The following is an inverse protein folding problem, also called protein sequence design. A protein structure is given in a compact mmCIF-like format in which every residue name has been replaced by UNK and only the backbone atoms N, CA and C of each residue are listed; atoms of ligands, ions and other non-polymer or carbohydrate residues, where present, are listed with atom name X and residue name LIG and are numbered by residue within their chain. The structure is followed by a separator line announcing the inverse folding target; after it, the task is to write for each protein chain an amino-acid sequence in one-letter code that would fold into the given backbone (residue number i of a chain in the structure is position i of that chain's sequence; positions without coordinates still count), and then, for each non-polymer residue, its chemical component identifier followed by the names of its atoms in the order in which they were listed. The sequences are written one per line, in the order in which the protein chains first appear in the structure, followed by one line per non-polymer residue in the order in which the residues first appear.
data_IF_292245740683
#
_entry.id   IF_292245740683
#
_cell.length_a   1.000
_cell.length_b   1.000
_cell.length_c   1.000
_cell.angle_alpha   90.00
_cell.angle_beta   90.00
_cell.angle_gamma   90.00
#
_symmetry.space_group_name_H-M   'P 1'
#
loop_
_entity.id
_entity.type
_entity.pdbx_description
1 polymer ?
#
# COMPACT_ATOMS: atom_id res chain seq x y z
N UNK A 1 -0.55 -20.45 5.89
CA UNK A 1 -0.27 -19.82 4.51
C UNK A 1 1.21 -18.30 4.71
N UNK A 2 1.99 -18.16 4.27
CA UNK A 2 2.33 -16.48 4.09
C UNK A 2 2.59 -15.49 3.18
N UNK A 3 1.39 -14.56 3.84
CA UNK A 3 1.51 -13.48 3.10
C UNK A 3 2.34 -12.40 3.28
N UNK A 4 3.31 -11.81 1.75
CA UNK A 4 3.98 -10.81 2.28
C UNK A 4 3.62 -10.01 1.47
N UNK A 5 3.49 -8.64 2.29
CA UNK A 5 2.94 -7.36 2.07
C UNK A 5 4.00 -6.09 1.42
N UNK A 6 4.41 -5.81 0.41
CA UNK A 6 5.35 -5.04 0.07
C UNK A 6 4.74 -3.81 -0.56
N UNK A 7 5.20 -2.43 0.30
CA UNK A 7 5.19 -1.06 -0.52
C UNK A 7 5.93 -1.15 -1.64
N UNK A 8 5.34 -0.60 -2.59
CA UNK A 8 6.30 0.31 -3.53
C UNK A 8 7.12 0.78 -3.18
N UNK A 9 8.34 1.21 -4.01
CA UNK A 9 9.91 2.36 -4.12
C UNK A 9 9.25 3.94 -4.33
N UNK A 10 10.47 4.40 -4.07
CA UNK A 10 9.96 5.87 -4.13
C UNK A 10 9.31 6.12 -5.57
N UNK A 11 8.52 7.25 -5.34
CA UNK A 11 8.12 7.89 -6.64
C UNK A 11 8.09 9.53 -6.14
N UNK A 12 7.72 10.27 -7.08
CA UNK A 12 7.98 12.17 -6.82
C UNK A 12 6.84 12.05 -5.54
N UNK A 13 5.31 11.78 -5.70
CA UNK A 13 4.37 11.54 -3.98
C UNK A 13 5.34 11.66 -3.08
N UNK A 14 6.12 10.29 -3.00
CA UNK A 14 7.00 10.29 -1.56
C UNK A 14 8.07 11.85 -1.69
N UNK A 15 8.65 11.60 -2.44
CA UNK A 15 9.86 12.96 -2.74
C UNK A 15 9.47 14.36 -2.05
N UNK A 16 8.29 14.61 -2.86
CA UNK A 16 7.90 15.92 -2.40
C UNK A 16 6.66 15.69 -1.38
N UNK A 17 6.23 14.81 -0.69
CA UNK A 17 5.18 14.93 0.44
C UNK A 17 3.74 14.81 0.04
N UNK A 18 3.57 14.56 -1.17
CA UNK A 18 2.17 14.82 -1.81
C UNK A 18 0.81 14.02 -1.13
N UNK A 19 -0.36 14.22 -1.05
CA UNK A 19 -1.64 13.34 -0.91
C UNK A 19 -1.95 12.83 -2.40
N UNK A 20 -1.21 11.66 -2.63
CA UNK A 20 -0.89 10.91 -3.84
C UNK A 20 -1.82 9.36 -4.12
N UNK A 21 -2.79 8.76 -4.42
CA UNK A 21 -2.95 7.40 -4.35
C UNK A 21 -3.65 7.06 -5.46
N UNK A 22 -4.35 7.54 -6.33
CA UNK A 22 -5.00 7.03 -7.11
C UNK A 22 -4.54 7.64 -8.48
N UNK A 23 -3.41 8.27 -8.11
CA UNK A 23 -2.29 9.46 -9.29
C UNK A 23 -1.63 7.85 -9.85
N UNK A 24 -1.68 7.49 -11.25
CA UNK A 24 -0.64 6.49 -11.77
C UNK A 24 0.48 7.25 -12.42
N UNK A 25 1.40 7.38 -11.03
CA UNK A 25 3.37 7.90 -10.89
C UNK A 25 4.03 6.44 -11.26
N UNK A 26 5.36 6.76 -11.83
CA UNK A 26 6.09 6.24 -12.04
C UNK A 26 7.02 6.20 -10.72
N UNK A 27 8.03 5.27 -10.47
CA UNK A 27 8.85 5.37 -9.57
C UNK A 27 9.91 5.80 -9.92
N UNK A 28 10.72 7.16 -9.29
CA UNK A 28 11.97 8.11 -9.48
C UNK A 28 13.29 6.84 -9.94
N UNK A 29 13.41 7.44 -10.76
CA UNK A 29 15.31 6.75 -10.88
C UNK A 29 16.21 6.15 -9.69
N UNK A 30 16.64 7.28 -8.56
CA UNK A 30 16.89 7.10 -7.35
C UNK A 30 16.07 5.94 -6.52
N UNK A 31 14.77 6.13 -6.91
CA UNK A 31 13.98 4.84 -6.06
C UNK A 31 13.81 3.51 -6.59
N UNK A 32 13.87 3.53 -7.95
CA UNK A 32 14.34 2.08 -8.62
C UNK A 32 16.12 1.65 -8.01
N UNK A 33 16.79 2.54 -8.23
CA UNK A 33 18.20 2.13 -7.14
C UNK A 33 18.24 1.90 -6.02
N UNK A 34 17.38 2.79 -4.91
CA UNK A 34 16.81 2.39 -3.95
C UNK A 34 16.98 0.69 -3.67
N UNK A 35 15.57 0.58 -4.59
CA UNK A 35 15.44 -1.57 -4.29
C UNK A 35 16.12 -2.27 -4.97
N UNK A 36 17.12 -1.69 -5.95
CA UNK A 36 18.15 -2.52 -6.04
C UNK A 36 19.08 -3.07 -5.13
N UNK A 37 19.00 -2.03 -4.12
CA UNK A 37 20.61 -1.98 -3.26
C UNK A 37 19.64 -2.93 -2.47
N UNK A 38 18.50 -2.52 -1.82
CA UNK A 38 17.75 -3.28 -1.06
C UNK A 38 17.61 -4.85 -1.06
N UNK A 39 17.11 -5.32 -2.54
CA UNK A 39 16.98 -6.67 -3.15
C UNK A 39 18.62 -6.80 -2.95
N UNK A 40 19.65 -6.60 -3.16
CA UNK A 40 21.09 -7.06 -3.06
C UNK A 40 21.77 -7.21 -1.67
N UNK A 41 21.01 -6.33 -0.85
CA UNK A 41 21.55 -6.29 0.63
C UNK A 41 20.28 -7.31 1.39
N UNK A 42 19.56 -7.85 1.10
CA UNK A 42 18.64 -8.77 1.85
C UNK A 42 17.74 -9.10 1.08
N UNK A 43 17.77 -10.65 1.14
CA UNK A 43 16.65 -11.45 0.07
C UNK A 43 15.06 -11.58 0.70
N UNK A 44 14.52 -10.77 -0.35
CA UNK A 44 13.04 -10.88 -0.09
C UNK A 44 12.41 -12.40 0.34
N UNK A 45 11.32 -12.71 0.44
CA UNK A 45 10.71 -13.97 0.91
C UNK A 45 9.94 -13.97 -0.99
N UNK A 46 9.91 -15.20 -1.01
CA UNK A 46 9.22 -15.30 -2.63
C UNK A 46 8.47 -16.20 -2.10
N UNK A 47 7.39 -16.43 -3.21
CA UNK A 47 5.90 -17.60 -3.04
C UNK A 47 5.89 -17.87 -4.67
N UNK A 48 4.75 -19.11 -5.00
CA UNK A 48 4.03 -19.67 -5.73
C UNK A 48 3.81 -18.09 -6.75
N UNK A 49 2.78 -17.60 -6.00
CA UNK A 49 1.58 -16.71 -6.63
C UNK A 49 1.72 -14.70 -5.87
N UNK A 50 1.95 -14.23 -6.72
CA UNK A 50 2.70 -12.99 -7.13
C UNK A 50 1.44 -11.73 -7.35
N UNK A 51 1.23 -10.89 -6.69
CA UNK A 51 0.01 -9.53 -6.88
C UNK A 51 -0.04 -8.36 -7.28
N UNK A 52 -0.33 -7.74 -7.81
CA UNK A 52 -0.15 -6.28 -7.95
C UNK A 52 -1.45 -5.13 -7.97
N UNK A 53 -1.19 -4.50 -7.01
CA UNK A 53 -2.46 -3.19 -7.70
C UNK A 53 -2.00 -2.74 -9.57
N UNK A 54 -2.88 -2.33 -9.56
CA UNK A 54 -2.82 -1.64 -11.15
C UNK A 54 -1.88 -0.57 -11.26
N UNK A 55 -1.85 0.28 -10.56
CA UNK A 55 -0.60 1.00 -10.58
C UNK A 55 0.65 1.25 -10.97
N UNK A 56 1.34 1.56 -12.01
CA UNK A 56 2.62 1.09 -12.14
C UNK A 56 3.55 0.93 -11.53
N UNK A 57 3.58 1.68 -10.45
CA UNK A 57 5.09 1.86 -9.44
C UNK A 57 5.02 0.80 -8.74
N UNK A 58 3.63 -0.45 -8.58
CA UNK A 58 3.84 -1.60 -7.76
C UNK A 58 4.20 -2.58 -8.77
N UNK A 59 4.47 -2.50 -10.17
CA UNK A 59 4.74 -3.25 -11.60
C UNK A 59 6.13 -3.12 -11.50
N UNK A 60 6.15 -2.36 -11.17
CA UNK A 60 8.37 -1.62 -11.30
C UNK A 60 9.01 -2.49 -10.17
N UNK A 61 8.20 -1.99 -9.13
CA UNK A 61 8.59 -2.31 -8.25
C UNK A 61 8.76 -4.39 -7.94
N UNK A 62 7.63 -4.87 -8.85
CA UNK A 62 7.79 -6.28 -8.95
C UNK A 62 8.55 -6.49 -9.70
N UNK A 63 8.95 -6.50 -10.61
CA UNK A 63 10.39 -6.60 -11.69
C UNK A 63 11.52 -6.69 -11.15
N UNK A 64 11.79 -4.93 -10.34
CA UNK A 64 13.18 -5.04 -9.64
C UNK A 64 13.55 -6.06 -8.71
N UNK A 65 12.43 -6.32 -7.92
CA UNK A 65 12.94 -7.33 -6.91
C UNK A 65 12.35 -8.40 -6.97
N UNK A 66 11.89 -8.98 -8.06
CA UNK A 66 11.44 -10.55 -8.42
C UNK A 66 11.90 -10.99 -9.75
N UNK A 67 12.10 -9.66 -11.02
CA UNK A 67 12.34 -9.92 -12.20
C UNK A 67 11.07 -10.87 -12.66
N UNK A 68 10.66 -11.22 -14.06
CA UNK A 68 9.84 -11.46 -14.72
C UNK A 68 9.12 -12.57 -14.45
N UNK A 69 8.79 -12.52 -13.28
CA UNK A 69 7.42 -13.43 -12.71
C UNK A 69 5.96 -13.55 -12.97
N UNK A 70 5.39 -14.39 -13.58
CA UNK A 70 3.85 -14.25 -13.39
C UNK A 70 3.16 -13.79 -12.69
N UNK A 71 2.17 -12.48 -12.57
CA UNK A 71 1.69 -11.80 -11.21
C UNK A 71 0.01 -11.76 -11.84
N UNK A 72 -0.38 -11.37 -11.04
CA UNK A 72 -1.88 -10.98 -11.24
C UNK A 72 -2.38 -9.63 -10.77
N UNK A 73 -2.90 -8.99 -11.10
CA UNK A 73 -3.21 -7.73 -11.48
C UNK A 73 -4.56 -7.61 -10.56
N UNK A 74 -4.82 -7.07 -9.20
CA UNK A 74 -6.24 -7.07 -8.20
C UNK A 74 -6.45 -5.56 -8.03
N UNK A 75 -7.42 -4.63 -8.88
CA UNK A 75 -7.69 -3.79 -9.28
C UNK A 75 -8.21 -2.99 -7.33
N UNK A 76 -8.96 -4.03 -6.90
CA UNK A 76 -9.37 -3.74 -5.56
C UNK A 76 -8.45 -3.07 -4.49
N UNK A 77 -6.73 -3.41 -4.66
CA UNK A 77 -5.73 -3.12 -3.99
C UNK A 77 -4.94 -2.00 -4.31
N UNK A 78 -5.58 -1.13 -4.93
CA UNK A 78 -5.31 0.45 -5.21
C UNK A 78 -5.11 0.94 -4.05
N UNK A 79 -4.24 1.85 -3.84
CA UNK A 79 -4.24 3.28 -2.60
C UNK A 79 -5.47 4.00 -3.01
N UNK A 80 -5.24 4.79 -1.70
CA UNK A 80 -6.41 5.68 -1.50
C UNK A 80 -6.45 6.52 -2.48
N UNK A 81 -7.82 6.67 -2.74
CA UNK A 81 -8.23 7.96 -3.36
C UNK A 81 -8.85 9.08 -3.38
N UNK A 82 -7.31 9.81 -3.05
CA UNK A 82 -7.54 11.39 -2.34
C UNK A 82 -8.14 12.20 -3.24
N UNK A 83 -8.88 11.93 -4.62
CA UNK A 83 -9.72 12.58 -5.28
C UNK A 83 -9.47 14.32 -5.98
N UNK A 84 -10.06 15.06 -5.46
CA UNK A 84 -9.69 16.83 -5.20
C UNK A 84 -8.15 16.86 -4.59
N UNK A 85 -7.77 16.41 -3.88
CA UNK A 85 -6.19 16.42 -2.92
C UNK A 85 -5.18 16.07 -4.01
N UNK A 86 -5.61 14.90 -4.70
CA UNK A 86 -4.31 14.23 -5.41
C UNK A 86 -3.19 15.49 -6.03
N UNK A 87 -2.12 14.83 -6.07
CA UNK A 87 -0.89 15.11 -6.02
C UNK A 87 -0.69 17.36 -5.72
N UNK A 88 -1.52 17.18 -5.04
CA UNK A 88 -1.25 18.33 -3.74
C UNK A 88 -0.30 18.15 -2.89
N UNK A 89 0.55 19.06 -2.16
CA UNK A 89 1.37 19.17 -1.05
C UNK A 89 0.23 19.55 0.26
N UNK A 90 0.80 18.99 1.32
CA UNK A 90 -0.09 19.85 2.51
C UNK A 90 0.34 21.62 2.45
N UNK A 91 1.73 21.75 2.43
CA UNK A 91 2.50 23.09 2.94
C UNK A 91 2.54 23.49 1.46
N UNK A 92 1.75 25.18 1.60
CA UNK A 92 1.28 25.57 0.55
C UNK A 92 0.05 25.51 -0.32
N UNK A 93 -0.09 24.09 -0.70
CA UNK A 93 -1.42 23.89 -1.48
C UNK A 93 -2.65 23.71 -0.69
N UNK A 94 -2.63 22.83 0.61
CA UNK A 94 -3.95 22.00 1.02
C UNK A 94 -4.03 22.49 2.28
N UNK A 95 -3.02 23.54 3.24
CA UNK A 95 -2.93 24.02 4.22
C UNK A 95 -4.30 25.25 4.71
N UNK A 96 -4.51 25.84 2.91
CA UNK A 96 -5.46 27.32 3.18
C UNK A 96 -6.24 26.71 2.22
N UNK A 97 -6.44 25.02 1.88
CA UNK A 97 -7.77 24.84 1.29
C UNK A 97 -9.08 24.33 2.32
N UNK A 98 -9.90 25.42 1.89
CA UNK A 98 -11.25 25.23 3.12
C UNK A 98 -12.01 23.38 2.88
N UNK A 99 -12.15 22.95 1.86
CA UNK A 99 -12.73 21.86 1.68
C UNK A 99 -11.38 21.00 1.93
N UNK A 100 -9.75 20.88 2.01
CA UNK A 100 -9.38 20.15 2.36
C UNK A 100 -9.56 20.30 4.21
N UNK A 101 -9.19 21.33 4.75
CA UNK A 101 -9.64 21.32 6.19
C UNK A 101 -10.83 20.73 6.97
N UNK A 102 -11.95 20.79 6.00
CA UNK A 102 -13.51 20.21 6.29
C UNK A 102 -13.11 18.71 6.33
N UNK A 103 -12.56 18.77 5.75
CA UNK A 103 -12.39 16.88 5.91
C UNK A 103 -11.09 16.73 6.55
N UNK A 104 -10.64 17.26 6.17
CA UNK A 104 -9.24 16.49 7.38
C UNK A 104 -9.58 16.68 9.18
N UNK A 105 -9.94 17.96 9.69
CA UNK A 105 -10.92 17.95 10.91
C UNK A 105 -12.27 17.64 11.09
N UNK A 106 -12.70 16.78 9.93
CA UNK A 106 -14.21 16.13 10.38
C UNK A 106 -13.90 14.47 10.79
N UNK A 107 -14.78 13.61 10.69
CA UNK A 107 -14.83 12.40 10.69
C UNK A 107 -14.24 11.34 9.55
N UNK A 108 -13.23 11.71 9.01
CA UNK A 108 -12.41 11.09 8.13
C UNK A 108 -12.37 9.71 6.98
N UNK A 109 -12.84 8.93 9.03
CA UNK A 109 -13.83 7.78 8.54
C UNK A 109 -14.93 7.22 7.37
N UNK A 110 -16.24 8.68 7.65
CA UNK A 110 -17.33 8.52 7.09
C UNK A 110 -16.97 9.82 6.01
N UNK A 111 -16.47 10.49 6.25
CA UNK A 111 -16.22 11.53 5.28
C UNK A 111 -15.52 11.26 4.18
N UNK A 112 -15.94 11.01 2.66
CA UNK A 112 -14.97 11.19 1.59
C UNK A 112 -14.28 12.53 1.24
N UNK A 113 -12.75 12.31 0.68
CA UNK A 113 -12.45 13.63 -0.26
C UNK A 113 -13.64 13.53 -0.97
N UNK A 114 -13.53 15.48 -1.62
CA UNK A 114 -14.06 15.64 -2.77
C UNK A 114 -13.54 14.64 -4.12
N UNK A 115 -14.78 13.73 -4.74
CA UNK A 115 -14.41 13.23 -5.66
C UNK A 115 -13.70 11.80 -5.21
N UNK A 116 -13.01 11.29 -4.09
CA UNK A 116 -12.32 10.71 -3.28
C UNK A 116 -12.89 9.55 -2.34
N UNK A 117 -12.69 8.69 -1.83
CA UNK A 117 -12.73 7.56 -1.11
C UNK A 117 -12.99 8.12 0.72
N UNK A 118 -13.83 7.78 1.14
CA UNK A 118 -13.37 7.91 3.15
C UNK A 118 -12.90 6.34 2.84
N UNK A 119 -12.41 6.69 4.39
CA UNK A 119 -11.23 5.49 5.21
C UNK A 119 -12.01 4.08 5.07
N UNK A 120 -13.43 4.67 5.76
CA UNK A 120 -14.38 3.29 5.51
C UNK A 120 -14.59 2.51 4.37
N UNK A 121 -15.23 2.93 3.42
CA UNK A 121 -15.06 2.81 1.72
C UNK A 121 -13.89 1.86 1.11
N UNK A 122 -12.35 2.53 1.55
CA UNK A 122 -10.93 1.80 1.46
C UNK A 122 -10.75 0.81 1.90
N UNK A 123 -11.33 1.13 3.15
CA UNK A 123 -10.93 -0.20 3.86
C UNK A 123 -11.87 -1.73 3.27
N UNK A 124 -12.50 -1.13 3.28
CA UNK A 124 -14.17 -2.13 2.83
C UNK A 124 -13.60 -2.81 1.23
N UNK A 125 -13.30 -2.11 0.61
CA UNK A 125 -12.83 -2.32 -0.49
C UNK A 125 -11.54 -3.29 -0.41
N UNK A 126 -10.73 -2.90 0.32
CA UNK A 126 -9.06 -3.61 0.25
C UNK A 126 -9.44 -5.06 1.01
N UNK A 127 -10.35 -5.25 1.81
CA UNK A 127 -10.61 -6.26 2.53
C UNK A 127 -11.29 -7.20 1.71
N UNK A 128 -12.36 -6.81 0.74
CA UNK A 128 -13.06 -7.48 -0.22
C UNK A 128 -12.09 -7.98 -1.47
N UNK A 129 -10.71 -7.39 -1.28
CA UNK A 129 -9.89 -7.63 -2.60
C UNK A 129 -8.80 -8.64 -2.30
N UNK A 130 -8.74 -8.37 -0.69
CA UNK A 130 -7.23 -9.49 -0.39
C UNK A 130 -7.92 -10.93 -0.22
N UNK A 131 -9.52 -10.81 0.57
CA UNK A 131 -10.09 -12.04 1.27
C UNK A 131 -9.82 -13.07 -0.03
N UNK A 132 -9.94 -13.06 -1.07
CA UNK A 132 -9.72 -14.10 -2.33
C UNK A 132 -8.45 -14.97 -1.97
N UNK A 133 -7.56 -14.48 -2.16
CA UNK A 133 -5.79 -14.55 -2.03
C UNK A 133 -5.68 -15.18 -0.77
N UNK A 134 -6.28 -14.43 0.56
CA UNK A 134 -6.06 -15.64 2.24
C UNK A 134 -6.44 -16.50 1.61
N UNK A 135 -8.08 -16.92 0.67
CA UNK A 135 -8.85 -18.32 0.96
C UNK A 135 -8.15 -19.46 0.08
N UNK A 136 -7.50 -18.74 -0.86
CA UNK A 136 -6.36 -19.88 -1.91
C UNK A 136 -5.78 -20.43 -0.35
N UNK A 137 -5.27 -19.89 0.35
CA UNK A 137 -4.59 -21.45 1.39
C UNK A 137 -3.07 -20.98 1.14
N UNK A 138 -2.46 -20.44 -0.06
CA UNK A 138 -1.52 -20.84 -0.13
C UNK A 138 -0.39 -19.26 -0.49
N UNK A 139 0.92 -19.31 0.12
CA UNK A 139 2.02 -18.43 -0.18
C UNK A 139 2.23 -17.37 -0.82
N UNK A 140 2.09 -16.08 -0.95
CA UNK A 140 1.69 -15.18 -1.56
C UNK A 140 2.52 -14.13 -1.29
N UNK A 141 2.76 -13.01 -2.62
CA UNK A 141 3.65 -12.06 -2.47
C UNK A 141 2.57 -10.80 -2.79
N UNK A 142 2.14 -9.60 -2.07
CA UNK A 142 1.88 -8.44 -3.18
C UNK A 142 2.51 -7.23 -3.47
N UNK A 143 2.40 -7.08 -4.34
CA UNK A 143 3.35 -5.78 -4.70
C UNK A 143 1.78 -4.32 -4.56
N UNK A 144 2.01 -3.66 -3.09
CA UNK A 144 0.63 -2.72 -2.99
C UNK A 144 1.64 -1.61 -2.50
N UNK A 145 0.62 -0.84 -1.66
CA UNK A 145 0.67 0.60 -1.14
C UNK A 145 0.69 0.50 0.20
N UNK A 146 1.30 1.66 0.68
CA UNK A 146 1.30 1.92 2.26
C UNK A 146 0.12 2.28 3.08
N UNK A 147 -0.86 2.48 2.63
CA UNK A 147 -2.16 2.60 3.32
C UNK A 147 -3.01 1.20 3.00
N UNK A 148 -2.53 0.58 2.03
CA UNK A 148 -3.00 -0.63 2.02
C UNK A 148 -2.36 -1.44 2.96
N UNK A 149 -1.25 -1.82 3.40
CA UNK A 149 -1.06 -2.38 4.46
C UNK A 149 -1.16 -2.05 5.59
N UNK A 150 -1.06 -0.81 5.72
CA UNK A 150 -1.68 0.03 7.37
C UNK A 150 -3.49 -0.64 7.37
N UNK A 151 -4.11 -1.05 6.29
CA UNK A 151 -5.61 -1.05 6.84
C UNK A 151 -5.80 -2.67 6.69
N UNK A 152 -4.78 -3.52 6.07
CA UNK A 152 -4.90 -4.48 6.49
C UNK A 152 -4.27 -5.02 7.72
N UNK A 153 -3.46 -4.59 8.13
CA UNK A 153 -2.97 -4.82 9.03
C UNK A 153 -3.71 -4.78 10.77
N UNK A 154 -4.65 -2.76 9.83
CA UNK A 154 -5.44 -2.46 11.41
C UNK A 154 -6.53 -3.53 11.37
N UNK A 155 -6.92 -4.24 10.18
CA UNK A 155 -7.84 -4.83 10.34
C UNK A 155 -7.97 -6.31 11.02
N UNK A 156 -6.81 -6.99 10.85
CA UNK A 156 -6.16 -8.02 11.24
C UNK A 156 -5.39 -8.28 12.60
N UNK A 157 -4.75 -7.29 12.86
CA UNK A 157 -4.39 -6.75 14.58
C UNK A 157 -4.65 -5.68 14.89
N UNK A 158 -6.12 -5.18 15.24
CA UNK A 158 -6.76 -4.35 16.10
C UNK A 158 -5.67 -3.74 17.14
N UNK A 159 -5.08 -2.47 17.51
CA UNK A 159 -4.01 -1.89 18.57
C UNK A 159 -4.45 -0.53 18.77
N UNK A 160 -4.49 -0.28 20.21
CA UNK A 160 -4.94 1.03 20.34
C UNK A 160 -4.19 2.32 19.58
N UNK A 161 -3.10 1.21 19.15
CA UNK A 161 -1.93 2.94 18.34
C UNK A 161 -2.44 2.73 16.87
N UNK A 162 -2.67 3.76 16.39
CA UNK A 162 -2.43 4.53 14.79
C UNK A 162 -2.36 4.22 13.72
N UNK A 163 -3.05 3.58 12.61
CA UNK A 163 -2.47 3.08 11.36
C UNK A 163 -1.56 3.65 10.96
N UNK A 164 -1.10 5.11 11.33
CA UNK A 164 0.09 5.80 10.65
C UNK A 164 1.41 4.70 11.31
N UNK A 165 1.31 4.21 12.15
CA UNK A 165 2.84 3.29 12.68
C UNK A 165 2.87 2.04 11.93
N UNK A 166 2.26 1.63 11.10
CA UNK A 166 1.90 -0.03 10.10
C UNK A 166 2.56 0.49 9.03
N UNK A 167 2.28 1.77 8.31
CA UNK A 167 3.04 1.93 6.91
C UNK A 167 4.72 2.08 7.00
N UNK A 168 5.19 0.83 6.39
CA UNK A 168 6.37 0.80 5.97
C UNK A 168 7.40 1.46 5.16
N UNK A 169 8.56 2.03 5.24
CA UNK A 169 9.33 2.66 3.96
C UNK A 169 9.34 1.84 2.98
N UNK A 170 9.39 2.61 1.49
CA UNK A 170 8.77 2.18 0.28
C UNK A 170 9.65 1.24 0.07
N UNK A 171 9.67 0.23 -0.44
CA UNK A 171 10.48 -1.21 -0.69
C UNK A 171 10.73 -2.18 0.30
N UNK A 172 10.30 -1.57 1.64
CA UNK A 172 10.03 -2.43 2.83
C UNK A 172 8.49 -3.16 3.07
N UNK A 173 8.08 -4.27 3.94
CA UNK A 173 6.98 -4.48 4.34
C UNK A 173 6.65 -5.69 5.49
N UNK A 174 6.13 -6.16 5.25
CA UNK A 174 5.33 -7.23 6.11
C UNK A 174 5.31 -8.70 5.98
N UNK A 175 5.43 -9.59 6.75
CA UNK A 175 5.02 -11.08 6.27
C UNK A 175 4.11 -11.04 7.64
N UNK A 176 3.03 -11.63 7.01
CA UNK A 176 1.55 -11.93 7.63
C UNK A 176 1.84 -13.48 7.69
N UNK A 177 1.84 -14.42 8.56
CA UNK A 177 1.17 -15.45 9.10
C UNK A 177 -0.25 -15.72 9.17
N UNK A 178 -0.82 -17.14 8.87
CA UNK A 178 -2.31 -17.33 8.69
C UNK A 178 -2.20 -18.72 9.65
N UNK A 179 -2.77 -18.91 10.14
CA UNK A 179 -3.77 -20.31 10.21
C UNK A 179 -4.81 -20.35 9.83
N UNK A 180 -4.88 -21.38 8.76
CA UNK A 180 -6.37 -21.26 7.44
C UNK A 180 -6.33 -19.85 7.20
N UNK A 181 -7.35 -19.57 7.48
CA UNK A 181 -7.99 -17.86 7.26
C UNK A 181 -7.53 -16.86 8.35
N UNK A 182 -7.27 -17.06 9.34
CA UNK A 182 -7.27 -16.61 10.63
C UNK A 182 -5.48 -16.34 10.57
N UNK A 183 -5.06 -14.15 10.78
CA UNK A 183 -3.68 -13.87 11.05
C UNK A 183 -3.57 -14.28 12.03
N UNK A 184 -2.28 -15.25 12.31
CA UNK A 184 -1.68 -15.31 13.63
C UNK A 184 -0.98 -13.91 14.34
N UNK A 185 0.47 -13.59 13.20
CA UNK A 185 1.33 -12.52 13.46
C UNK A 185 2.14 -12.07 12.57
N UNK A 186 2.66 -10.91 12.43
CA UNK A 186 3.19 -10.27 11.52
C UNK A 186 4.75 -10.20 11.78
N UNK A 187 5.42 -9.83 11.12
CA UNK A 187 7.02 -9.52 10.93
C UNK A 187 7.76 -8.67 10.00
N UNK A 188 8.46 -7.28 10.25
CA UNK A 188 9.17 -6.55 8.80
C UNK A 188 10.01 -7.52 7.80
N UNK A 189 9.45 -7.31 6.81
CA UNK A 189 10.45 -8.04 5.91
C UNK A 189 11.42 -6.58 4.85
N UNK A 190 12.46 -6.97 4.51
CA UNK A 190 13.36 -5.75 4.09
C UNK A 190 12.61 -5.05 2.79
#
# INVERSE_FOLDING_TARGET
MKLTLIRHGITEGNARRLYYGAADIPLLPEGEEALRRLAAAHPYPTADHYYTSPLCRTRQTLRILYGDVPYTVVDGLREFNFGDFEMRAYEGDLEHDEAFRTWYSGDVEANACPNGECVRDFTRRVMAAIAPIVAQGEDAVCLIHGGVIAALLGEWFPMENSRYLRTPDPGTGYQVLFDGKTPVSYHPVP
#
